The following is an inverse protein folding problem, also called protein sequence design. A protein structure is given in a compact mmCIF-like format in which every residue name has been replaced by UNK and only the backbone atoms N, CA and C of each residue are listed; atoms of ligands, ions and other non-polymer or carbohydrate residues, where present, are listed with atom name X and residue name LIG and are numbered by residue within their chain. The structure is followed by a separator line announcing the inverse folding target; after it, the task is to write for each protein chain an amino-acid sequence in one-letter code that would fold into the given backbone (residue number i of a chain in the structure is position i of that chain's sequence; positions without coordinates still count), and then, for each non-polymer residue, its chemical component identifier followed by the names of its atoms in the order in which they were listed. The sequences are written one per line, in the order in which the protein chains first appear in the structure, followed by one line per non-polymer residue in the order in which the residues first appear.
data_IF_879325969704
#
_entry.id   IF_879325969704
#
_cell.length_a   1.000
_cell.length_b   1.000
_cell.length_c   1.000
_cell.angle_alpha   90.00
_cell.angle_beta   90.00
_cell.angle_gamma   90.00
#
_symmetry.space_group_name_H-M   'P 1'
#
loop_
_entity.id
_entity.type
_entity.pdbx_description
1 polymer ?
#
# COMPACT_ATOMS: atom_id res chain seq x y z
N UNK A 1 -8.95 -2.40 -24.77
CA UNK A 1 -7.77 -2.54 -23.83
C UNK A 1 -8.15 -4.18 -23.23
N UNK A 2 -7.24 -5.11 -23.36
CA UNK A 2 -7.55 -6.19 -22.60
C UNK A 2 -7.01 -5.77 -21.06
N UNK A 3 -7.90 -6.15 -20.30
CA UNK A 3 -7.49 -5.82 -18.69
C UNK A 3 -6.82 -6.29 -18.31
N UNK A 4 -5.53 -5.70 -17.61
CA UNK A 4 -4.17 -6.47 -16.74
C UNK A 4 -4.53 -6.45 -15.24
N UNK A 5 -5.84 -6.23 -15.00
CA UNK A 5 -6.32 -6.61 -13.55
C UNK A 5 -5.56 -7.98 -12.79
N UNK A 6 -5.55 -8.94 -13.47
CA UNK A 6 -4.87 -10.09 -12.83
C UNK A 6 -2.91 -10.14 -12.64
N UNK A 7 -2.75 -8.87 -13.76
CA UNK A 7 -1.61 -9.18 -13.32
C UNK A 7 -1.24 -7.88 -12.50
N UNK A 8 -1.94 -6.96 -12.32
CA UNK A 8 -1.97 -6.32 -10.68
C UNK A 8 -1.75 -6.78 -9.59
N UNK A 9 -3.08 -7.82 -9.39
CA UNK A 9 -3.43 -8.62 -8.50
C UNK A 9 -2.18 -9.37 -8.50
N UNK A 10 -1.60 -10.34 -8.88
CA UNK A 10 -0.64 -10.67 -9.22
C UNK A 10 0.55 -10.23 -8.31
N UNK A 11 1.09 -8.89 -8.64
CA UNK A 11 1.88 -8.15 -8.14
C UNK A 11 2.00 -7.94 -6.97
N UNK A 12 0.75 -7.19 -6.44
CA UNK A 12 -0.04 -6.86 -5.10
C UNK A 12 0.01 -8.85 -4.29
N UNK A 13 -0.28 -9.57 -4.73
CA UNK A 13 0.00 -10.30 -3.74
C UNK A 13 1.53 -11.18 -3.25
N UNK A 14 2.46 -10.96 -4.70
CA UNK A 14 4.22 -11.21 -4.31
C UNK A 14 4.42 -9.76 -3.38
N UNK A 15 4.40 -8.41 -3.50
CA UNK A 15 4.47 -7.75 -2.28
C UNK A 15 3.89 -8.06 -1.02
N UNK A 16 3.01 -8.27 -0.86
CA UNK A 16 2.65 -9.05 0.36
C UNK A 16 3.54 -9.79 1.03
N UNK A 17 3.95 -11.12 0.27
CA UNK A 17 5.00 -11.58 0.67
C UNK A 17 6.45 -11.07 0.57
N UNK A 18 6.79 -9.91 -0.34
CA UNK A 18 7.96 -9.04 -0.02
C UNK A 18 7.22 -8.45 1.24
N UNK A 19 6.62 -7.82 1.82
CA UNK A 19 6.42 -7.50 3.18
C UNK A 19 6.07 -8.40 4.62
N UNK A 20 6.35 -9.60 4.27
CA UNK A 20 5.99 -10.67 5.58
C UNK A 20 7.43 -11.00 5.59
N UNK A 21 8.02 -10.81 4.05
CA UNK A 21 10.05 -11.58 4.63
C UNK A 21 10.34 -10.48 4.90
N UNK A 22 9.84 -9.20 5.05
CA UNK A 22 11.28 -7.70 5.16
C UNK A 22 10.69 -7.58 6.38
N UNK A 23 9.72 -8.19 7.70
CA UNK A 23 9.26 -8.05 8.39
C UNK A 23 10.39 -9.45 9.36
N UNK A 24 10.02 -10.21 8.90
CA UNK A 24 10.68 -11.89 9.28
C UNK A 24 12.60 -11.27 9.55
N UNK A 25 13.11 -10.39 8.66
CA UNK A 25 14.37 -10.22 8.36
C UNK A 25 14.50 -8.67 9.39
N UNK A 26 14.01 -8.12 9.69
CA UNK A 26 13.97 -6.53 10.81
C UNK A 26 14.26 -5.26 9.44
N UNK A 27 13.55 -5.58 8.25
CA UNK A 27 13.40 -4.60 7.57
C UNK A 27 12.35 -3.77 7.65
N UNK A 28 12.06 -3.32 8.36
CA UNK A 28 10.58 -3.19 9.15
C UNK A 28 10.21 -1.63 8.37
N UNK A 29 10.90 -1.03 7.69
CA UNK A 29 10.33 0.40 6.26
C UNK A 29 10.17 -0.25 5.64
N UNK A 30 10.86 -1.67 5.27
CA UNK A 30 10.77 -2.18 3.80
C UNK A 30 9.05 -2.81 3.77
N UNK A 31 8.24 -3.29 5.04
CA UNK A 31 8.32 -4.20 5.27
C UNK A 31 6.33 -3.65 5.11
N UNK A 32 6.69 -2.24 5.62
CA UNK A 32 5.71 -1.15 5.19
C UNK A 32 5.43 -0.63 4.34
N UNK A 33 6.58 -0.41 3.35
CA UNK A 33 6.85 -0.07 1.85
C UNK A 33 5.80 -0.77 1.18
N UNK A 34 6.38 -2.39 1.19
CA UNK A 34 6.16 -3.19 0.32
C UNK A 34 4.34 -3.30 0.99
N UNK A 35 4.17 -3.10 2.45
CA UNK A 35 2.33 -3.51 2.29
C UNK A 35 1.55 -2.50 2.08
N UNK A 36 2.24 -1.08 2.03
CA UNK A 36 1.83 0.14 1.09
C UNK A 36 1.52 -0.20 -0.53
N UNK A 37 2.45 -0.61 -1.37
CA UNK A 37 2.69 -1.28 -2.54
C UNK A 37 1.70 -2.49 -3.02
N UNK A 38 1.57 -3.25 -1.74
CA UNK A 38 0.58 -4.31 -1.94
C UNK A 38 -0.85 -4.09 -2.46
N UNK A 39 -1.16 -2.99 -1.16
CA UNK A 39 -2.45 -2.53 -1.15
C UNK A 39 -2.98 -1.63 -2.64
N UNK A 40 -1.82 -0.68 -2.75
CA UNK A 40 -2.08 -0.07 -3.69
C UNK A 40 -2.65 -0.53 -4.83
N UNK A 41 -1.52 -1.14 -5.56
CA UNK A 41 -1.53 -2.57 -6.74
C UNK A 41 -3.27 -3.41 -6.67
N UNK A 42 -3.15 -3.75 -5.14
CA UNK A 42 -4.87 -4.58 -5.10
C UNK A 42 -5.92 -3.33 -5.58
N UNK A 43 -5.92 -2.32 -5.08
CA UNK A 43 -7.06 -1.37 -5.26
C UNK A 43 -6.81 -1.06 -7.06
N UNK A 44 -6.05 -0.42 -7.53
CA UNK A 44 -5.70 -0.41 -9.27
C UNK A 44 -6.33 -1.42 -9.84
N UNK A 45 -5.70 -2.73 -9.45
CA UNK A 45 -6.59 -3.89 -9.89
C UNK A 45 -8.04 -4.01 -9.99
N UNK A 46 -8.57 -3.78 -8.71
CA UNK A 46 -10.25 -3.74 -8.87
C UNK A 46 -10.64 -2.35 -9.62
N UNK A 47 -9.80 -1.32 -9.98
CA UNK A 47 -10.22 -0.44 -11.12
C UNK A 47 -10.59 -1.12 -12.50
N UNK A 48 -8.89 -1.94 -12.64
CA UNK A 48 -9.16 -2.12 -14.08
C UNK A 48 -9.87 -3.32 -14.08
N UNK A 49 -10.30 -4.16 -12.92
CA UNK A 49 -11.48 -4.87 -13.48
C UNK A 49 -12.82 -4.48 -13.74
N UNK A 50 -13.15 -3.30 -13.23
CA UNK A 50 -14.35 -2.45 -14.00
C UNK A 50 -14.15 -1.38 -15.32
N UNK A 51 -13.14 -1.73 -15.56
CA UNK A 51 -13.07 -0.92 -16.61
C UNK A 51 -12.78 0.87 -16.12
N UNK A 52 -12.21 1.00 -14.75
CA UNK A 52 -12.14 2.17 -14.74
C UNK A 52 -10.93 2.62 -14.63
N UNK A 53 -10.55 4.16 -14.63
CA UNK A 53 -9.71 4.52 -14.65
C UNK A 53 -8.53 5.27 -13.38
N UNK A 54 -7.67 5.22 -12.69
CA UNK A 54 -7.70 5.62 -11.35
C UNK A 54 -6.07 5.81 -11.83
N UNK A 55 -5.76 6.79 -10.96
CA UNK A 55 -4.05 7.54 -10.48
C UNK A 55 -3.61 7.66 -9.66
N UNK A 56 -2.34 7.92 -9.27
CA UNK A 56 -1.86 8.26 -7.77
C UNK A 56 -1.60 7.25 -6.64
N UNK A 57 -1.43 7.61 -6.07
CA UNK A 57 -0.46 6.03 -5.14
C UNK A 57 -1.59 6.41 -3.43
N UNK A 58 -2.64 7.20 -3.44
CA UNK A 58 -3.55 6.97 -2.43
C UNK A 58 -4.20 6.24 -2.48
N UNK A 59 -4.06 5.08 -1.87
CA UNK A 59 -5.18 3.80 -1.21
C UNK A 59 -6.49 4.47 -0.80
N UNK A 60 -6.61 5.16 0.50
CA UNK A 60 -7.44 6.06 0.76
C UNK A 60 -8.10 6.63 -0.12
N UNK A 61 -7.93 7.60 -1.12
CA UNK A 61 -8.30 8.31 -1.98
C UNK A 61 -9.67 7.57 -2.88
N UNK A 62 -8.47 6.57 -3.76
CA UNK A 62 -8.69 5.48 -4.30
C UNK A 62 -9.91 4.47 -3.85
N UNK A 63 -10.21 4.18 -2.87
CA UNK A 63 -11.45 3.30 -1.84
C UNK A 63 -12.82 4.23 -1.76
N UNK A 64 -12.23 5.44 -1.37
CA UNK A 64 -13.33 6.77 -0.93
C UNK A 64 -13.55 7.07 -2.25
N UNK A 65 -13.07 7.27 -3.80
CA UNK A 65 -13.66 7.94 -4.90
C UNK A 65 -14.43 6.33 -5.95
N UNK A 66 -14.18 5.35 -5.34
CA UNK A 66 -15.00 3.85 -5.55
C UNK A 66 -16.75 4.44 -5.56
N UNK A 67 -17.74 4.04 -6.50
CA UNK A 67 -19.34 4.30 -6.56
C UNK A 67 -19.56 3.36 -5.31
N UNK A 68 -20.68 3.85 -4.78
CA UNK A 68 -21.43 3.23 -3.76
C UNK A 68 -21.38 1.93 -3.37
N UNK A 69 -21.55 0.90 -4.28
CA UNK A 69 -21.91 -0.48 -4.61
C UNK A 69 -20.53 -1.18 -4.84
N UNK A 70 -19.13 -0.49 -4.74
CA UNK A 70 -18.01 -0.93 -4.48
C UNK A 70 -17.06 -0.08 -3.33
N UNK A 71 -17.84 0.84 -2.97
CA UNK A 71 -17.19 1.77 -1.78
C UNK A 71 -16.97 0.65 -0.57
N UNK A 72 -15.46 -0.06 -0.04
CA UNK A 72 -15.52 -0.27 1.57
C UNK A 72 -16.29 0.41 2.87
N UNK A 73 -16.32 -0.30 3.50
CA UNK A 73 -16.68 0.36 4.89
C UNK A 73 -15.47 1.84 5.61
N UNK A 74 -16.18 2.11 6.26
CA UNK A 74 -15.05 3.03 6.54
C UNK A 74 -13.81 2.75 7.24
N UNK A 75 -14.27 1.50 7.83
CA UNK A 75 -12.81 0.94 8.70
C UNK A 75 -11.59 0.61 7.85
N UNK A 76 -12.09 -0.05 6.56
CA UNK A 76 -11.11 -0.63 5.49
C UNK A 76 -10.67 1.07 5.09
N UNK A 77 -11.44 2.13 4.85
CA UNK A 77 -10.81 3.05 4.19
C UNK A 77 -9.76 4.01 5.50
N UNK A 78 -9.58 3.29 6.77
CA UNK A 78 -8.94 4.14 7.74
C UNK A 78 -7.54 3.57 7.74
N UNK A 79 -7.70 1.81 7.88
CA UNK A 79 -6.33 1.14 6.99
C UNK A 79 -5.77 1.61 6.20
N UNK A 80 -6.24 1.99 5.15
CA UNK A 80 -5.74 2.65 3.84
C UNK A 80 -5.03 3.84 4.34
N UNK A 81 -5.77 4.41 4.81
CA UNK A 81 -4.95 5.88 5.44
C UNK A 81 -4.14 5.81 6.20
N UNK A 82 -3.39 4.44 6.95
CA UNK A 82 -2.34 4.37 7.81
C UNK A 82 -1.51 3.72 6.77
N UNK A 83 -1.58 2.96 5.94
CA UNK A 83 -0.75 2.56 4.91
C UNK A 83 -0.34 3.73 4.00
N UNK A 84 -0.96 4.67 3.77
CA UNK A 84 -1.06 5.66 3.07
C UNK A 84 0.37 6.62 2.96
N UNK A 85 0.45 6.40 4.86
CA UNK A 85 1.95 7.47 5.51
C UNK A 85 2.84 6.64 5.25
N UNK A 86 3.40 5.36 4.87
CA UNK A 86 3.95 4.67 4.29
C UNK A 86 4.79 5.06 3.01
N UNK A 87 4.39 5.20 2.15
CA UNK A 87 4.30 5.32 1.10
C UNK A 87 5.60 6.67 0.46
N UNK A 88 6.27 7.61 1.39
CA UNK A 88 7.49 8.54 0.95
C UNK A 88 8.12 7.81 2.10
N UNK A 89 7.51 8.10 3.23
CA UNK A 89 8.54 8.56 4.15
C UNK A 89 9.46 6.91 4.81
N UNK A 90 9.33 6.24 4.17
CA UNK A 90 9.87 4.57 4.27
C UNK A 90 11.29 5.03 3.50
N UNK A 91 11.03 5.43 2.59
CA UNK A 91 12.02 5.97 1.25
C UNK A 91 13.20 6.90 1.35
N UNK A 92 12.60 7.88 2.01
CA UNK A 92 13.18 9.36 1.86
C UNK A 92 13.40 10.15 3.30
N UNK A 93 14.71 10.45 3.51
CA UNK A 93 15.59 10.69 4.75
C UNK A 93 14.97 12.37 4.90
N UNK A 94 14.41 12.90 3.87
CA UNK A 94 13.71 14.56 4.34
C UNK A 94 12.28 14.35 4.80
N UNK A 95 11.71 13.30 5.43
CA UNK A 95 10.51 13.49 6.03
C UNK A 95 11.25 13.29 7.61
N UNK A 96 12.69 13.20 7.87
CA UNK A 96 12.57 12.86 9.31
C UNK A 96 13.69 14.38 9.19
N UNK A 97 13.66 14.33 10.65
CA UNK A 97 14.78 15.46 10.93
C UNK A 97 16.12 15.45 10.87
N UNK A 98 16.66 14.58 11.22
CA UNK A 98 17.93 13.79 11.23
C UNK A 98 17.25 12.19 10.79
N UNK A 99 18.73 11.32 10.26
CA UNK A 99 19.20 9.51 10.33
C UNK A 99 18.54 9.35 9.25
N UNK A 100 17.79 8.10 8.79
CA UNK A 100 17.47 7.30 7.76
C UNK A 100 15.97 6.60 8.04
N UNK A 101 15.08 6.23 6.89
CA UNK A 101 14.21 6.17 7.45
C UNK A 101 13.95 4.68 8.59
N UNK A 102 14.87 3.92 7.74
CA UNK A 102 15.06 2.72 8.99
C UNK A 102 15.49 2.78 10.71
N UNK A 103 16.00 4.06 10.74
CA UNK A 103 16.43 4.75 12.18
C UNK A 103 14.83 4.66 12.85
N UNK A 104 13.35 4.57 12.28
CA UNK A 104 12.55 5.04 12.48
C UNK A 104 11.27 4.19 12.63
N UNK A 105 11.65 3.08 12.05
CA UNK A 105 10.84 1.85 11.74
C UNK A 105 10.70 0.57 13.08
N UNK A 106 9.58 0.21 13.63
CA UNK A 106 9.87 -0.93 14.34
C UNK A 106 9.47 -1.83 14.17
N UNK A 107 9.34 -3.42 15.01
CA UNK A 107 8.55 -4.10 14.61
C UNK A 107 7.26 -3.82 14.70
N UNK A 108 6.58 -3.39 15.50
CA UNK A 108 5.34 -2.62 15.96
C UNK A 108 4.92 -2.47 14.28
N UNK A 109 5.53 -1.45 14.03
CA UNK A 109 4.98 -0.95 12.95
C UNK A 109 4.97 -2.28 11.64
N UNK A 110 5.89 -2.68 10.82
CA UNK A 110 5.75 -4.12 9.88
C UNK A 110 4.92 -4.94 10.33
N UNK A 111 4.38 -5.05 11.78
CA UNK A 111 3.52 -5.66 12.31
C UNK A 111 1.80 -5.85 12.08
N UNK A 112 1.55 -4.73 11.76
CA UNK A 112 -0.31 -4.04 11.60
C UNK A 112 -0.79 -3.96 10.46
#
# INVERSE_FOLDING_TARGET
MVSRARDWMRQALRDVSHAERSLEMGDYEWACFAAQQAAEKAVKALYESRNMEVWGHSISRMLESLPEGLKPDGALIDKAKELDRHYIPTRYPSFHSEGAPLDYYTKEDGGR
#
